data_IF_655363244594
#
_entry.id   IF_655363244594
#
_cell.length_a   1.000
_cell.length_b   1.000
_cell.length_c   1.000
_cell.angle_alpha   90.00
_cell.angle_beta   90.00
_cell.angle_gamma   90.00
#
_symmetry.space_group_name_H-M   'P 1'
#
loop_
_entity.id
_entity.type
_entity.pdbx_description
1 polymer ?
#
# COMPACT_ATOMS: atom_id res chain seq x y z
N UNK A 1 -12.86 19.74 -18.20
CA UNK A 1 -13.02 21.63 -18.24
C UNK A 1 -13.27 20.82 -20.27
N UNK A 2 -13.89 21.84 -20.57
CA UNK A 2 -14.22 21.22 -22.42
C UNK A 2 -13.22 22.45 -22.57
N UNK A 3 -12.47 22.21 -24.25
CA UNK A 3 -12.10 23.54 -25.06
C UNK A 3 -12.30 22.91 -26.08
N UNK A 4 -12.80 23.57 -26.73
CA UNK A 4 -13.12 23.85 -28.37
C UNK A 4 -12.10 24.27 -29.28
N UNK A 5 -11.71 23.15 -29.93
CA UNK A 5 -11.14 23.74 -31.50
C UNK A 5 -11.81 22.70 -32.50
N UNK A 6 -12.17 23.13 -33.59
CA UNK A 6 -13.31 22.58 -34.22
C UNK A 6 -13.37 21.02 -34.78
N UNK A 7 -13.93 20.67 -34.65
CA UNK A 7 -14.27 19.12 -35.13
C UNK A 7 -13.29 17.42 -34.89
N UNK A 8 -12.95 18.12 -33.43
CA UNK A 8 -12.27 16.61 -32.81
C UNK A 8 -13.18 16.64 -31.74
N UNK A 9 -14.56 16.13 -31.34
CA UNK A 9 -14.51 15.29 -30.02
C UNK A 9 -14.04 14.43 -29.66
N UNK A 10 -12.88 14.88 -28.68
CA UNK A 10 -11.94 14.13 -27.92
C UNK A 10 -12.11 15.02 -26.94
N UNK A 11 -12.99 13.21 -25.99
CA UNK A 11 -13.48 13.37 -24.77
C UNK A 11 -12.32 12.98 -23.71
N UNK A 12 -11.65 14.60 -23.10
CA UNK A 12 -9.88 14.32 -22.17
C UNK A 12 -10.87 13.42 -21.05
N UNK A 13 -10.46 12.21 -20.77
CA UNK A 13 -10.26 11.73 -19.89
C UNK A 13 -8.90 12.17 -18.87
N UNK A 14 -9.18 12.23 -17.36
CA UNK A 14 -8.78 13.17 -16.96
C UNK A 14 -7.14 11.84 -16.21
N UNK A 15 -7.16 11.04 -16.90
CA UNK A 15 -5.69 9.80 -17.39
C UNK A 15 -4.97 10.77 -18.72
N UNK A 16 -5.55 10.70 -19.86
CA UNK A 16 -5.46 11.41 -21.17
C UNK A 16 -4.75 12.66 -20.79
N UNK A 17 -4.78 13.48 -19.95
CA UNK A 17 -5.03 14.71 -19.76
C UNK A 17 -3.33 15.01 -18.72
N UNK A 18 -2.94 13.74 -18.52
CA UNK A 18 -1.74 13.87 -17.79
C UNK A 18 -0.58 13.06 -18.61
N UNK A 19 -0.63 12.81 -19.65
CA UNK A 19 -0.04 12.38 -20.88
C UNK A 19 0.18 13.65 -21.62
N UNK A 20 -1.37 14.22 -22.14
CA UNK A 20 -1.16 15.38 -23.54
C UNK A 20 -0.67 16.64 -22.83
N UNK A 21 -0.67 17.20 -21.38
CA UNK A 21 -0.14 18.52 -20.67
C UNK A 21 1.47 18.68 -20.62
N UNK A 22 2.00 17.11 -20.17
CA UNK A 22 3.19 17.18 -20.34
C UNK A 22 4.41 17.59 -21.73
N UNK A 23 3.83 16.70 -22.37
CA UNK A 23 3.69 16.78 -24.46
C UNK A 23 3.62 17.74 -24.38
N UNK A 24 2.84 18.67 -24.49
CA UNK A 24 2.25 19.67 -24.77
C UNK A 24 3.48 21.10 -24.22
N UNK A 25 3.85 20.83 -23.22
CA UNK A 25 4.65 21.87 -22.29
C UNK A 25 6.63 21.69 -23.21
N UNK A 26 6.80 20.43 -23.17
CA UNK A 26 8.16 19.59 -23.85
C UNK A 26 7.94 20.57 -25.26
N UNK A 27 6.66 20.48 -26.08
CA UNK A 27 6.91 20.46 -27.48
C UNK A 27 6.73 22.12 -27.11
N UNK A 28 6.29 23.38 -26.19
CA UNK A 28 6.09 24.50 -26.16
C UNK A 28 7.50 25.01 -25.30
N UNK A 29 8.36 24.05 -24.85
CA UNK A 29 9.45 24.30 -24.34
C UNK A 29 10.71 24.59 -25.19
N UNK A 30 10.58 23.40 -26.17
CA UNK A 30 11.56 22.91 -26.96
C UNK A 30 11.55 24.22 -28.11
N UNK A 31 10.44 24.52 -29.15
CA UNK A 31 9.92 25.47 -29.76
C UNK A 31 10.25 26.87 -29.56
N UNK A 32 10.09 27.53 -27.98
CA UNK A 32 9.94 28.95 -27.73
C UNK A 32 11.14 29.07 -26.92
N UNK A 33 11.60 28.28 -25.97
CA UNK A 33 13.03 29.32 -24.92
C UNK A 33 14.20 29.01 -25.36
N UNK A 34 14.85 29.18 -25.36
CA UNK A 34 16.49 29.18 -25.35
C UNK A 34 17.27 28.36 -24.01
N UNK A 35 16.29 27.24 -23.61
CA UNK A 35 16.76 26.10 -22.47
C UNK A 35 17.91 25.63 -23.64
N UNK A 36 19.01 25.05 -23.09
CA UNK A 36 19.37 23.56 -23.10
C UNK A 36 18.41 22.27 -23.38
N UNK A 37 18.28 21.93 -24.88
CA UNK A 37 17.77 21.32 -25.46
C UNK A 37 17.81 19.32 -25.05
N UNK A 38 19.23 19.69 -24.65
CA UNK A 38 19.45 18.19 -23.71
C UNK A 38 18.79 18.24 -22.53
N UNK A 39 18.85 19.19 -21.57
CA UNK A 39 18.36 19.14 -20.10
C UNK A 39 16.63 19.16 -20.25
N UNK A 40 15.96 19.88 -21.30
CA UNK A 40 14.32 19.40 -21.55
C UNK A 40 14.49 18.08 -22.05
N UNK A 41 14.89 17.72 -22.75
CA UNK A 41 14.75 15.69 -23.21
C UNK A 41 14.77 15.04 -21.16
N UNK A 42 16.06 14.97 -21.14
CA UNK A 42 16.34 14.27 -19.34
C UNK A 42 15.13 14.79 -18.46
N UNK A 43 14.74 16.20 -18.14
CA UNK A 43 13.79 16.31 -17.52
C UNK A 43 12.36 15.53 -18.16
N UNK A 44 12.26 15.67 -19.05
CA UNK A 44 10.66 14.88 -19.75
C UNK A 44 11.21 13.06 -19.37
N UNK A 45 12.06 13.07 -19.73
CA UNK A 45 12.18 11.75 -19.98
C UNK A 45 12.75 11.10 -17.82
N UNK A 46 13.04 11.74 -16.94
CA UNK A 46 13.13 11.74 -15.50
C UNK A 46 11.55 11.69 -15.41
N UNK A 47 10.65 12.67 -16.08
CA UNK A 47 9.72 13.12 -15.46
C UNK A 47 8.52 11.56 -15.42
N UNK A 48 8.84 11.10 -16.40
CA UNK A 48 7.51 10.05 -17.13
C UNK A 48 7.87 8.62 -16.56
N UNK A 49 9.61 8.76 -15.82
CA UNK A 49 10.32 7.29 -15.46
C UNK A 49 9.40 7.19 -14.01
N UNK A 50 9.61 8.49 -13.63
CA UNK A 50 9.27 8.66 -12.06
C UNK A 50 7.46 8.33 -12.08
N UNK A 51 7.16 8.85 -13.10
CA UNK A 51 5.38 8.50 -12.98
C UNK A 51 4.77 7.26 -13.04
N UNK A 52 5.62 6.65 -13.91
CA UNK A 52 5.10 5.29 -14.32
C UNK A 52 6.09 4.38 -13.11
N UNK A 53 7.13 4.82 -12.80
CA UNK A 53 7.74 3.37 -12.32
C UNK A 53 7.53 3.93 -10.35
N UNK A 54 7.32 5.02 -10.13
CA UNK A 54 7.43 5.89 -8.31
C UNK A 54 6.50 5.03 -7.91
N UNK A 55 5.45 4.07 -8.46
CA UNK A 55 4.06 4.06 -8.01
C UNK A 55 4.23 2.75 -7.57
N UNK A 56 4.39 1.84 -8.54
CA UNK A 56 4.75 0.56 -8.70
C UNK A 56 6.27 -0.22 -8.03
N UNK A 57 6.95 0.87 -7.47
CA UNK A 57 8.27 0.52 -7.08
C UNK A 57 8.12 0.89 -5.06
N UNK A 58 7.03 1.94 -5.20
CA UNK A 58 6.24 2.40 -3.67
C UNK A 58 6.02 1.08 -3.14
N UNK A 59 5.08 0.76 -4.19
CA UNK A 59 4.10 -0.97 -3.94
C UNK A 59 4.83 -1.70 -3.26
N UNK A 60 5.70 -2.11 -4.29
CA UNK A 60 6.79 -3.20 -4.09
C UNK A 60 7.69 -2.86 -3.10
N UNK A 61 7.77 -2.15 -2.56
CA UNK A 61 9.17 -1.55 -1.58
C UNK A 61 8.03 -1.53 -0.13
N UNK A 62 6.88 -1.32 -0.22
CA UNK A 62 5.70 -1.16 1.15
C UNK A 62 5.72 -3.21 1.12
N UNK A 63 5.35 -3.42 0.46
CA UNK A 63 5.00 -5.52 0.57
C UNK A 63 6.07 -6.18 0.77
N UNK A 64 7.33 -5.36 0.17
CA UNK A 64 8.45 -6.54 0.41
C UNK A 64 9.55 -6.07 1.16
N UNK A 65 9.28 -5.25 1.89
CA UNK A 65 10.42 -4.55 2.96
C UNK A 65 9.35 -4.41 4.15
N UNK A 66 8.45 -3.41 3.87
CA UNK A 66 7.87 -2.69 5.65
C UNK A 66 6.43 -4.13 5.98
N UNK A 67 5.92 -4.96 5.21
CA UNK A 67 4.98 -5.88 5.50
C UNK A 67 5.75 -7.02 6.21
N UNK A 68 6.91 -7.76 6.22
CA UNK A 68 7.44 -8.75 6.52
C UNK A 68 7.87 -7.77 7.51
N UNK A 69 8.26 -6.87 7.50
CA UNK A 69 9.45 -6.28 8.96
C UNK A 69 8.66 -6.06 9.79
N UNK A 70 7.34 -5.57 9.91
CA UNK A 70 6.75 -5.14 10.79
C UNK A 70 5.63 -6.75 11.24
N UNK A 71 5.44 -7.09 10.27
CA UNK A 71 5.14 -8.72 10.70
C UNK A 71 6.31 -9.33 11.45
N UNK A 72 7.52 -9.33 11.88
CA UNK A 72 8.91 -9.81 12.54
C UNK A 72 8.47 -9.18 13.51
N UNK A 73 9.05 -7.62 13.92
CA UNK A 73 8.64 -6.97 15.00
C UNK A 73 7.41 -6.71 15.96
N UNK A 74 6.24 -7.23 15.19
CA UNK A 74 5.07 -7.08 16.09
C UNK A 74 4.64 -8.59 16.52
N UNK A 75 4.61 -9.72 15.46
CA UNK A 75 4.10 -10.57 15.55
C UNK A 75 4.90 -11.45 16.53
N UNK A 76 4.91 -11.87 17.59
CA UNK A 76 5.80 -12.30 18.84
C UNK A 76 5.14 -13.41 19.63
N UNK A 77 4.94 -14.41 19.59
CA UNK A 77 4.59 -15.16 20.61
C UNK A 77 4.31 -14.87 22.19
N UNK A 78 3.22 -14.38 23.07
CA UNK A 78 3.57 -14.14 24.35
C UNK A 78 3.27 -15.14 25.07
N UNK A 79 3.67 -16.25 24.86
CA UNK A 79 4.03 -17.53 25.67
C UNK A 79 5.42 -17.78 26.03
N UNK A 80 6.22 -18.52 24.70
CA UNK A 80 7.44 -18.36 24.40
C UNK A 80 8.26 -16.83 23.72
N UNK A 81 7.95 -16.11 23.35
CA UNK A 81 8.30 -15.01 22.85
C UNK A 81 9.00 -15.54 21.79
N UNK A 82 8.45 -16.76 20.97
CA UNK A 82 9.13 -16.98 19.54
C UNK A 82 8.42 -16.13 18.15
N UNK A 83 9.37 -15.92 17.02
CA UNK A 83 8.44 -15.40 16.16
C UNK A 83 8.09 -16.73 15.18
N UNK A 84 8.25 -17.80 15.71
CA UNK A 84 7.50 -18.76 14.29
C UNK A 84 6.66 -19.25 14.87
N UNK A 85 5.37 -18.23 13.98
CA UNK A 85 3.87 -17.48 14.37
C UNK A 85 3.55 -18.12 12.39
N UNK A 86 2.44 -18.88 12.72
CA UNK A 86 1.74 -18.86 11.16
C UNK A 86 0.39 -18.68 11.70
N UNK A 87 -0.45 -17.91 10.66
CA UNK A 87 -1.89 -18.11 10.05
C UNK A 87 -3.02 -19.18 10.26
N UNK A 88 -3.49 -19.75 10.94
CA UNK A 88 -4.17 -21.15 10.85
C UNK A 88 -5.41 -20.61 9.97
N UNK A 89 -5.96 -19.60 9.77
CA UNK A 89 -7.15 -19.03 9.37
C UNK A 89 -7.80 -17.77 9.56
N UNK A 90 -9.08 -17.81 9.30
CA UNK A 90 -10.16 -16.40 9.66
C UNK A 90 -11.34 -17.41 10.40
N UNK A 91 -11.56 -16.83 11.61
CA UNK A 91 -12.89 -17.25 12.17
C UNK A 91 -13.63 -15.59 12.74
N UNK A 92 -15.25 -16.17 11.74
CA UNK A 92 -15.92 -15.42 12.07
C UNK A 92 -17.11 -15.86 12.84
N UNK A 93 -17.08 -15.59 14.18
CA UNK A 93 -18.04 -16.65 14.77
C UNK A 93 -19.23 -15.21 15.33
N UNK A 94 -20.40 -15.05 14.79
CA UNK A 94 -21.75 -14.21 14.98
C UNK A 94 -21.32 -13.17 15.13
N UNK A 95 -20.08 -12.26 14.83
CA UNK A 95 -19.40 -10.95 14.60
C UNK A 95 -18.95 -10.54 13.09
N UNK A 96 -19.73 -9.09 13.25
CA UNK A 96 -18.84 -8.82 11.92
C UNK A 96 -17.20 -8.25 11.90
N UNK A 97 -16.69 -8.62 13.16
CA UNK A 97 -14.96 -8.73 12.95
C UNK A 97 -14.73 -9.96 12.71
N UNK A 98 -13.93 -10.20 11.49
CA UNK A 98 -13.25 -11.15 10.99
C UNK A 98 -11.34 -11.38 12.40
N UNK A 99 -11.81 -12.42 12.91
CA UNK A 99 -10.61 -12.90 14.02
C UNK A 99 -9.45 -13.95 13.01
N UNK A 100 -8.00 -12.72 13.23
CA UNK A 100 -6.94 -14.07 12.13
C UNK A 100 -6.48 -15.13 13.68
N UNK A 101 -6.79 -16.08 13.26
CA UNK A 101 -5.48 -17.44 14.36
C UNK A 101 -4.40 -17.66 13.94
N UNK A 102 -3.94 -17.57 14.84
CA UNK A 102 -2.05 -17.79 14.68
C UNK A 102 -1.93 -18.67 15.37
N UNK A 103 -1.18 -19.77 15.12
CA UNK A 103 -0.36 -20.79 15.59
C UNK A 103 1.19 -20.43 15.87
N UNK A 104 1.82 -20.52 16.74
CA UNK A 104 3.31 -20.57 17.50
C UNK A 104 3.64 -22.02 17.08
N UNK A 105 4.88 -22.32 16.25
CA UNK A 105 5.53 -23.41 15.60
C UNK A 105 6.30 -23.61 16.95
N UNK A 106 6.74 -23.29 17.61
CA UNK A 106 7.97 -23.57 18.63
C UNK A 106 7.11 -24.01 19.77
N UNK A 107 5.87 -23.32 20.13
CA UNK A 107 5.12 -24.19 21.53
C UNK A 107 3.96 -24.53 21.33
N UNK A 108 3.14 -24.78 20.07
CA UNK A 108 2.20 -24.98 19.36
C UNK A 108 0.95 -24.23 20.38
N UNK A 109 1.02 -23.05 20.63
CA UNK A 109 -0.10 -22.49 21.42
C UNK A 109 -0.43 -21.71 20.34
N UNK A 110 -1.89 -21.61 20.29
CA UNK A 110 -2.81 -20.82 19.39
C UNK A 110 -3.01 -19.61 20.00
N UNK A 111 -3.14 -18.40 18.89
CA UNK A 111 -3.02 -17.00 19.27
C UNK A 111 -4.04 -15.95 18.61
N UNK A 112 -4.84 -15.35 19.08
CA UNK A 112 -5.42 -14.51 18.00
C UNK A 112 -4.64 -12.98 17.91
N UNK A 113 -5.05 -12.15 17.01
CA UNK A 113 -4.41 -11.23 16.11
C UNK A 113 -5.65 -10.34 16.56
N UNK A 114 -5.32 -9.06 17.73
CA UNK A 114 -6.47 -8.18 18.00
C UNK A 114 -5.18 -7.00 18.05
N UNK A 115 -6.17 -5.87 16.95
CA UNK A 115 -5.13 -4.44 16.86
C UNK A 115 -3.48 -4.60 16.71
N UNK A 116 -3.24 -5.24 15.89
CA UNK A 116 -1.80 -5.87 15.09
C UNK A 116 -0.82 -6.67 16.57
N UNK A 117 -1.53 -7.11 17.47
CA UNK A 117 -0.53 -7.88 18.49
C UNK A 117 -1.49 -9.15 18.76
N UNK A 118 -0.69 -10.31 18.59
CA UNK A 118 -0.71 -11.97 19.27
C UNK A 118 -1.38 -11.54 20.50
N UNK A 119 -2.48 -11.99 20.83
CA UNK A 119 -2.29 -12.57 21.93
C UNK A 119 -3.14 -13.70 22.82
N UNK A 120 -3.29 -14.30 23.62
CA UNK A 120 -3.32 -15.41 24.51
C UNK A 120 -4.87 -15.65 24.61
N UNK A 121 -5.06 -16.74 23.65
CA UNK A 121 -6.51 -17.23 23.65
C UNK A 121 -6.88 -17.64 25.15
N UNK A 122 -7.80 -16.68 25.63
CA UNK A 122 -8.47 -17.25 27.23
C UNK A 122 -9.92 -17.31 27.38
N UNK A 123 -10.77 -18.12 28.20
CA UNK A 123 -11.81 -18.02 28.54
C UNK A 123 -12.76 -16.74 28.33
N UNK A 124 -12.09 -15.63 29.02
CA UNK A 124 -12.81 -14.17 29.11
C UNK A 124 -12.00 -13.20 28.50
N UNK A 125 -10.81 -13.31 27.90
CA UNK A 125 -8.74 -12.49 27.57
C UNK A 125 -9.65 -11.63 26.43
N UNK A 126 -9.49 -12.82 25.24
CA UNK A 126 -9.98 -12.07 23.59
C UNK A 126 -11.47 -11.49 23.72
N UNK A 127 -12.28 -11.39 24.62
CA UNK A 127 -13.42 -10.85 24.18
C UNK A 127 -13.51 -9.78 25.09
N UNK A 128 -12.45 -9.55 26.43
CA UNK A 128 -11.99 -7.99 27.05
C UNK A 128 -11.58 -6.76 26.42
N UNK A 129 -10.63 -7.81 25.23
CA UNK A 129 -9.68 -6.82 24.53
C UNK A 129 -10.52 -6.33 23.51
N UNK A 130 -11.16 -7.21 22.93
CA UNK A 130 -11.83 -6.71 22.05
C UNK A 130 -13.19 -5.65 22.25
N UNK A 131 -13.63 -5.16 23.70
CA UNK A 131 -14.60 -4.72 24.02
C UNK A 131 -13.69 -3.06 24.48
N UNK A 132 -12.55 -3.27 24.60
CA UNK A 132 -11.38 -2.23 25.04
C UNK A 132 -10.89 -1.72 23.89
N UNK A 133 -11.06 -2.19 22.50
CA UNK A 133 -10.65 -2.12 21.19
C UNK A 133 -11.33 -0.97 20.63
N UNK A 134 -13.15 -0.96 20.53
CA UNK A 134 -13.83 0.15 20.47
C UNK A 134 -14.19 1.34 20.89
N UNK A 135 -12.88 1.94 21.83
CA UNK A 135 -13.44 2.99 22.51
C UNK A 135 -11.97 3.93 21.97
#
# INVERSE_FOLDING_TARGET
>A
MKIKLWQFEYDFDKEDAKIVIPVLLLALGLAFTPLNKSALWSGFVVYYLLYFFLMPFLIALQDHLFIPVRHWLFFRCPYCKSRDVFLQGYEGYHSDELYAWHLCNHCGETLILINDRLIKPGPDRGSKELTASKF
#
